data_IF_501330933386
#
_entry.id   IF_501330933386
#
_cell.length_a   1.000
_cell.length_b   1.000
_cell.length_c   1.000
_cell.angle_alpha   90.00
_cell.angle_beta   90.00
_cell.angle_gamma   90.00
#
_symmetry.space_group_name_H-M   'P 1'
#
loop_
_entity.id
_entity.type
_entity.pdbx_description
1 polymer ?
#
# COMPACT_ATOMS: atom_id res chain seq x y z
N UNK A 1 7.88 -28.02 6.07
CA UNK A 1 8.08 -26.64 5.28
C UNK A 1 7.47 -25.60 6.27
N UNK A 2 7.56 -24.35 6.10
CA UNK A 2 6.89 -23.42 6.93
C UNK A 2 6.13 -23.31 5.77
N UNK A 3 4.54 -22.71 6.58
CA UNK A 3 3.30 -22.73 5.26
C UNK A 3 3.56 -20.89 4.98
N UNK A 4 3.56 -20.73 3.50
CA UNK A 4 3.36 -19.50 3.11
C UNK A 4 2.08 -18.28 3.24
N UNK A 5 1.70 -19.36 3.92
CA UNK A 5 0.46 -18.38 4.77
C UNK A 5 0.37 -17.33 5.72
N UNK A 6 0.38 -15.98 5.87
CA UNK A 6 0.43 -15.19 7.00
C UNK A 6 -0.65 -14.71 7.37
N UNK A 7 -0.83 -14.49 8.89
CA UNK A 7 -2.19 -13.46 9.26
C UNK A 7 -2.00 -12.00 8.96
N UNK A 8 -2.47 -10.97 8.22
CA UNK A 8 -2.58 -9.90 8.66
C UNK A 8 -3.56 -9.28 9.53
N UNK A 9 -3.76 -8.73 10.26
CA UNK A 9 -4.29 -8.06 11.73
C UNK A 9 -4.28 -6.95 11.46
N UNK A 10 -5.59 -6.32 11.58
CA UNK A 10 -6.16 -4.98 10.93
C UNK A 10 -6.24 -4.11 12.30
N UNK A 11 -6.74 -2.91 12.32
CA UNK A 11 -6.80 -2.11 13.74
C UNK A 11 -8.37 -2.84 14.11
N UNK A 12 -8.98 -2.94 13.66
CA UNK A 12 -10.09 -3.56 14.22
C UNK A 12 -10.47 -5.12 14.92
N UNK A 13 -8.95 -5.43 14.74
CA UNK A 13 -8.79 -6.47 15.19
C UNK A 13 -8.97 -7.65 14.00
N UNK A 14 -9.83 -7.89 13.01
CA UNK A 14 -10.15 -8.11 11.92
C UNK A 14 -8.61 -8.96 11.28
N UNK A 15 -8.80 -10.11 10.60
CA UNK A 15 -7.90 -10.76 9.80
C UNK A 15 -8.14 -11.22 8.66
N UNK A 16 -6.95 -11.48 8.01
CA UNK A 16 -7.02 -11.70 6.62
C UNK A 16 -5.32 -13.03 6.54
N UNK A 17 -5.85 -14.29 6.70
CA UNK A 17 -5.05 -15.23 5.98
C UNK A 17 -4.81 -14.21 4.41
N UNK A 18 -3.36 -14.45 4.27
CA UNK A 18 -2.49 -13.55 2.89
C UNK A 18 -1.48 -15.03 2.30
N UNK A 19 -1.18 -15.45 1.14
CA UNK A 19 0.19 -16.03 0.83
C UNK A 19 1.06 -14.90 0.29
N UNK A 20 2.09 -14.86 1.13
CA UNK A 20 3.69 -14.43 1.02
C UNK A 20 4.50 -15.43 0.39
N UNK A 21 5.11 -14.40 -0.85
CA UNK A 21 6.06 -15.53 -1.67
C UNK A 21 7.43 -13.81 -1.62
N UNK A 22 8.31 -14.11 -1.75
CA UNK A 22 9.90 -13.37 -1.40
C UNK A 22 10.13 -13.88 -2.87
N UNK A 23 8.92 -13.24 -3.86
CA UNK A 23 9.32 -12.84 -5.32
C UNK A 23 9.00 -11.20 -5.76
N UNK A 24 10.01 -10.22 -5.83
CA UNK A 24 9.37 -9.23 -6.62
C UNK A 24 9.38 -8.80 -8.08
N UNK A 25 8.03 -8.55 -8.08
CA UNK A 25 7.75 -8.27 -9.90
C UNK A 25 8.19 -6.57 -9.72
N UNK A 26 9.07 -6.54 -10.66
CA UNK A 26 9.34 -5.70 -10.99
C UNK A 26 9.25 -4.54 -11.37
N UNK A 27 8.56 -2.67 -10.73
CA UNK A 27 7.82 -1.81 -11.52
C UNK A 27 8.27 -1.89 -13.14
N UNK A 28 7.04 -1.76 -14.33
CA UNK A 28 6.97 -1.34 -15.57
C UNK A 28 7.85 -0.06 -15.53
N UNK A 29 8.57 0.32 -16.48
CA UNK A 29 9.37 1.30 -17.35
C UNK A 29 7.84 2.05 -17.27
N UNK A 30 8.48 3.37 -17.14
CA UNK A 30 7.20 4.41 -18.24
C UNK A 30 5.87 4.38 -17.83
N UNK A 31 5.34 3.67 -16.87
CA UNK A 31 4.00 3.64 -16.29
C UNK A 31 4.40 4.48 -15.17
N UNK A 32 2.61 4.42 -14.79
CA UNK A 32 1.80 5.10 -13.66
C UNK A 32 1.41 3.89 -12.91
N UNK A 33 1.16 3.96 -11.41
CA UNK A 33 -0.16 3.61 -11.60
C UNK A 33 -1.32 4.65 -10.71
N UNK A 34 -1.99 4.45 -10.30
CA UNK A 34 -3.17 5.92 -10.22
C UNK A 34 -4.53 4.93 -9.62
N UNK A 35 -4.50 5.17 -8.31
CA UNK A 35 -6.28 5.31 -7.81
C UNK A 35 -6.48 6.15 -7.14
N UNK A 36 -7.52 6.27 -6.65
CA UNK A 36 -8.37 6.81 -6.08
C UNK A 36 -9.32 6.51 -4.86
N UNK A 37 -9.56 7.03 -4.04
CA UNK A 37 -10.77 6.50 -2.91
C UNK A 37 -11.38 7.25 -2.27
N UNK A 38 -12.59 6.85 -1.56
CA UNK A 38 -13.33 7.61 -0.88
C UNK A 38 -12.32 8.22 0.63
N UNK A 39 -12.95 8.75 1.52
CA UNK A 39 -12.79 8.95 2.59
C UNK A 39 -12.09 8.04 3.61
N UNK A 40 -12.72 6.88 3.37
CA UNK A 40 -12.09 5.56 4.48
C UNK A 40 -11.23 4.49 3.92
N UNK A 41 -11.02 5.15 2.81
CA UNK A 41 -10.37 4.25 2.06
C UNK A 41 -10.30 3.30 1.10
N UNK A 42 -11.82 3.36 0.79
CA UNK A 42 -12.62 2.29 -0.36
C UNK A 42 -11.95 2.70 -1.62
N UNK A 43 -11.69 1.83 -2.94
CA UNK A 43 -11.24 2.14 -3.76
C UNK A 43 -12.68 2.28 -4.59
N UNK A 44 -12.63 3.59 -5.41
CA UNK A 44 -13.12 4.02 -6.17
C UNK A 44 -12.94 4.08 -7.41
N UNK A 45 -11.54 4.23 -8.20
CA UNK A 45 -10.89 4.01 -9.37
C UNK A 45 -9.79 3.77 -9.17
N UNK A 46 -9.33 2.73 -9.99
CA UNK A 46 -8.19 2.71 -10.86
C UNK A 46 -7.89 2.01 -12.33
N UNK A 47 -6.22 2.75 -12.25
CA UNK A 47 -6.11 2.71 -14.17
C UNK A 47 -5.42 1.29 -14.48
N UNK A 48 -5.21 0.97 -15.91
CA UNK A 48 -5.09 -0.67 -16.26
C UNK A 48 -3.59 -0.90 -14.79
N UNK A 49 -2.25 0.04 -14.90
CA UNK A 49 -1.54 0.28 -14.69
C UNK A 49 -1.49 -1.24 -13.09
N UNK A 50 -2.59 -0.43 -12.39
CA UNK A 50 -2.44 -0.78 -10.93
C UNK A 50 -3.71 -2.49 -11.03
N UNK A 51 -4.25 -2.59 -12.22
CA UNK A 51 -4.70 -3.93 -12.04
C UNK A 51 -3.70 -4.76 -12.36
N UNK A 52 -2.61 -4.90 -13.01
CA UNK A 52 -1.78 -5.21 -14.15
C UNK A 52 -0.62 -5.83 -13.33
N UNK A 53 -0.08 -4.47 -11.88
CA UNK A 53 0.63 -4.31 -10.90
C UNK A 53 0.20 -5.16 -9.72
N UNK A 54 -1.50 -5.38 -9.18
CA UNK A 54 -1.70 -6.20 -8.36
C UNK A 54 -1.49 -7.39 -8.64
N UNK A 55 -2.08 -7.74 -10.17
CA UNK A 55 -2.42 -9.24 -9.91
C UNK A 55 -4.27 -9.25 -9.58
N UNK A 56 -4.94 -8.22 -9.40
CA UNK A 56 -6.59 -8.48 -9.18
C UNK A 56 -6.93 -7.75 -10.30
N UNK A 57 -7.86 -8.29 -10.89
CA UNK A 57 -9.39 -8.29 -11.62
C UNK A 57 -9.40 -6.75 -11.28
N UNK A 58 -9.94 -5.64 -12.22
CA UNK A 58 -10.75 -4.35 -11.76
C UNK A 58 -11.74 -5.05 -10.88
N UNK A 59 -12.66 -5.54 -11.29
CA UNK A 59 -14.07 -5.95 -10.76
C UNK A 59 -13.67 -6.17 -9.07
N UNK A 60 -12.34 -6.81 -8.61
CA UNK A 60 -11.96 -7.48 -7.14
C UNK A 60 -11.12 -6.11 -6.45
N UNK A 61 -10.90 -5.09 -7.42
CA UNK A 61 -10.52 -4.23 -6.94
C UNK A 61 -11.39 -2.56 -6.14
N UNK A 62 -12.59 -2.57 -7.04
CA UNK A 62 -13.44 -1.56 -6.95
C UNK A 62 -13.93 -2.16 -5.58
N UNK A 63 -14.51 -1.16 -4.74
CA UNK A 63 -15.60 -0.71 -3.79
C UNK A 63 -14.77 -1.99 -2.24
N UNK A 64 -13.20 -1.90 -2.73
CA UNK A 64 -12.41 -2.69 -1.72
C UNK A 64 -11.66 -2.11 -0.99
N UNK A 65 -11.36 -2.25 0.34
CA UNK A 65 -10.45 -1.21 1.16
C UNK A 65 -9.43 -1.28 0.59
N UNK A 66 -8.08 -0.19 0.30
CA UNK A 66 -7.10 -0.21 -0.32
C UNK A 66 -5.78 -0.73 0.81
N UNK A 67 -6.03 -1.40 1.92
CA UNK A 67 -5.58 -2.46 2.31
C UNK A 67 -5.30 -3.57 1.75
N UNK A 68 -6.12 -3.86 0.72
CA UNK A 68 -6.51 -5.11 0.25
C UNK A 68 -4.74 -5.50 -0.98
N UNK A 69 -4.20 -4.66 -0.97
CA UNK A 69 -2.56 -4.59 -1.13
C UNK A 69 -1.51 -4.51 0.28
N UNK A 70 -2.10 -4.96 1.15
CA UNK A 70 -0.83 -4.62 2.23
C UNK A 70 -0.07 -5.65 2.63
N UNK A 71 1.17 -5.61 2.37
CA UNK A 71 2.09 -6.38 2.78
C UNK A 71 2.53 -6.04 4.24
N UNK A 72 3.06 -7.50 4.98
CA UNK A 72 3.10 -7.77 6.43
C UNK A 72 4.40 -6.56 6.03
N UNK A 73 5.24 -7.08 5.86
CA UNK A 73 6.76 -6.56 6.26
C UNK A 73 5.95 -4.78 6.55
N UNK A 74 5.26 -4.25 5.93
CA UNK A 74 4.87 -3.07 6.20
C UNK A 74 4.61 -2.36 7.54
N UNK A 75 5.46 -1.57 8.65
CA UNK A 75 5.28 -1.38 9.56
C UNK A 75 3.75 -0.65 9.62
N UNK A 76 3.22 -0.35 10.66
CA UNK A 76 1.72 -0.31 11.04
C UNK A 76 1.92 1.08 11.04
N UNK A 77 2.48 2.19 11.58
CA UNK A 77 3.28 3.54 11.84
C UNK A 77 3.77 3.81 10.33
N UNK A 78 3.84 3.37 9.38
CA UNK A 78 3.85 4.36 7.90
C UNK A 78 2.51 4.55 7.64
N UNK A 79 0.91 3.48 8.04
CA UNK A 79 0.44 3.69 7.72
C UNK A 79 -0.60 4.82 8.26
N UNK A 80 -0.18 5.29 9.57
CA UNK A 80 -0.21 5.75 10.69
C UNK A 80 0.11 7.69 9.93
N UNK A 81 1.47 7.69 9.63
CA UNK A 81 2.21 8.54 9.35
C UNK A 81 1.21 9.14 8.05
N UNK A 82 1.17 8.01 7.19
CA UNK A 82 -0.22 8.16 5.56
C UNK A 82 -1.19 9.06 6.56
N UNK A 83 -2.52 8.54 7.36
CA UNK A 83 -3.68 9.06 7.53
C UNK A 83 -3.50 10.21 8.37
N UNK A 84 -2.41 10.25 9.32
CA UNK A 84 -2.40 11.70 9.99
C UNK A 84 -2.29 12.58 9.16
N UNK A 85 -1.23 12.26 7.79
CA UNK A 85 -1.10 13.46 7.04
C UNK A 85 -2.09 14.03 6.28
N UNK A 86 -2.86 13.13 5.50
CA UNK A 86 -3.51 12.98 4.25
C UNK A 86 -4.92 13.76 5.31
N UNK A 87 -5.17 13.57 6.32
CA UNK A 87 -6.39 13.84 6.90
C UNK A 87 -6.11 15.42 7.35
N UNK A 88 -5.40 15.98 7.61
CA UNK A 88 -4.89 17.07 7.94
C UNK A 88 -4.42 18.08 6.27
N UNK A 89 -5.22 16.81 5.26
CA UNK A 89 -5.28 18.12 3.75
C UNK A 89 -3.79 17.96 3.44
N UNK A 90 -2.50 17.73 4.02
CA UNK A 90 -1.35 17.29 3.49
C UNK A 90 -1.53 16.22 2.54
N UNK A 91 -0.06 16.32 1.38
CA UNK A 91 0.09 15.27 0.78
C UNK A 91 0.98 14.35 1.45
N UNK A 92 1.44 13.34 1.27
CA UNK A 92 1.89 12.40 2.02
C UNK A 92 2.68 11.09 1.18
N UNK A 93 4.03 11.14 1.24
CA UNK A 93 4.63 10.49 0.44
C UNK A 93 5.57 9.34 1.17
N UNK A 94 6.12 8.24 0.39
CA UNK A 94 6.61 7.07 1.12
C UNK A 94 6.57 5.99 0.43
N UNK A 95 7.64 4.85 0.70
CA UNK A 95 8.15 3.50 -0.28
C UNK A 95 6.90 2.38 0.28
N UNK A 96 6.78 2.01 -0.65
CA UNK A 96 5.66 0.98 -0.04
C UNK A 96 5.70 -0.40 -0.42
N UNK A 97 5.96 -1.59 0.38
CA UNK A 97 5.79 -2.87 -0.71
C UNK A 97 4.31 -2.94 -0.76
N UNK A 98 3.91 -3.05 -1.89
CA UNK A 98 2.38 -3.61 -2.04
C UNK A 98 2.05 -5.62 -2.37
N UNK A 99 1.62 -6.27 -1.60
CA UNK A 99 0.94 -7.51 -1.63
C UNK A 99 0.13 -7.40 -3.14
N UNK A 100 0.51 -8.61 -4.01
CA UNK A 100 -0.19 -9.16 -5.32
C UNK A 100 -1.16 -10.00 -4.63
N UNK A 101 -2.35 -10.19 -5.38
CA UNK A 101 -3.03 -11.57 -5.62
C UNK A 101 -2.19 -13.16 -5.59
N UNK A 102 -1.26 -12.90 -6.42
CA UNK A 102 -0.45 -14.14 -6.59
C UNK A 102 0.69 -14.63 -5.09
N UNK A 103 0.21 -13.42 -4.02
CA UNK A 103 1.44 -13.45 -2.76
C UNK A 103 2.59 -12.93 -3.50
N UNK A 104 3.50 -12.98 -4.81
CA UNK A 104 4.17 -12.03 -4.94
C UNK A 104 3.93 -10.56 -4.17
N UNK A 105 5.13 -9.24 -4.54
CA UNK A 105 5.43 -8.18 -4.04
C UNK A 105 5.89 -7.15 -5.05
N UNK A 106 5.69 -6.08 -4.98
CA UNK A 106 6.51 -5.03 -5.99
C UNK A 106 6.29 -3.93 -4.91
N UNK A 107 7.59 -2.89 -5.04
CA UNK A 107 7.84 -1.28 -4.57
C UNK A 107 7.65 -0.62 -5.58
N UNK A 108 6.94 0.48 -4.76
CA UNK A 108 6.72 1.74 -5.15
C UNK A 108 6.83 3.10 -4.41
N UNK A 109 6.89 4.21 -4.98
CA UNK A 109 7.28 5.26 -4.56
C UNK A 109 6.16 5.90 -4.55
N UNK A 110 5.08 5.82 -3.64
CA UNK A 110 3.92 6.91 -3.60
C UNK A 110 3.37 8.18 -3.12
N UNK A 111 3.18 8.90 -3.87
CA UNK A 111 2.57 10.22 -3.10
C UNK A 111 0.84 10.19 -3.11
N UNK A 112 0.19 10.67 -1.94
CA UNK A 112 -1.27 10.77 -1.58
C UNK A 112 -1.29 11.55 -1.52
N UNK A 113 -2.36 12.55 -2.26
CA UNK A 113 -2.93 13.65 -1.97
C UNK A 113 -4.70 13.84 -1.83
N UNK A 114 -4.93 14.50 -0.85
CA UNK A 114 -6.14 14.91 -0.37
C UNK A 114 -7.10 15.72 -2.05
N UNK A 115 -8.24 14.94 -1.86
CA UNK A 115 -8.99 15.75 -3.01
C UNK A 115 -10.38 16.78 -2.22
N UNK A 116 -9.68 17.75 -2.95
CA UNK A 116 -10.89 18.80 -1.71
C UNK A 116 -11.34 19.90 -2.79
N UNK A 117 -12.37 19.75 -2.45
CA UNK A 117 -13.87 20.40 -2.84
C UNK A 117 -14.70 20.99 -2.12
N UNK A 118 -14.53 22.79 -2.69
CA UNK A 118 -15.45 23.95 -0.89
C UNK A 118 -14.74 23.68 0.14
N UNK A 119 -13.46 23.38 0.27
CA UNK A 119 -12.90 23.49 1.94
C UNK A 119 -12.86 21.63 2.08
N UNK A 120 -13.71 20.82 1.58
CA UNK A 120 -14.01 19.58 2.47
C UNK A 120 -13.03 18.50 1.59
N UNK A 121 -12.50 17.42 2.30
CA UNK A 121 -11.60 16.30 1.45
C UNK A 121 -12.60 15.66 1.13
N UNK A 122 -12.74 14.87 0.04
CA UNK A 122 -13.93 14.21 -0.48
C UNK A 122 -13.60 12.48 -0.60
N UNK A 123 -12.23 12.38 -0.63
CA UNK A 123 -11.28 11.20 -0.77
C UNK A 123 -9.96 11.59 -0.96
N UNK A 124 -9.25 10.73 -1.77
CA UNK A 124 -7.73 10.50 -1.63
C UNK A 124 -7.53 10.02 -3.15
N UNK A 125 -6.24 10.62 -3.58
CA UNK A 125 -5.67 10.05 -4.75
C UNK A 125 -4.12 9.67 -4.77
N UNK A 126 -3.80 8.20 -5.00
CA UNK A 126 -2.77 8.18 -4.97
C UNK A 126 -1.73 7.96 -6.24
N UNK A 127 -0.54 8.31 -6.58
CA UNK A 127 0.02 8.05 -7.66
C UNK A 127 1.70 7.68 -6.79
N UNK A 128 1.76 6.66 -7.78
CA UNK A 128 3.25 5.68 -7.68
C UNK A 128 3.98 5.79 -8.86
N UNK A 129 5.46 5.81 -8.64
CA UNK A 129 5.91 5.29 -9.88
C UNK A 129 6.91 4.56 -9.30
N UNK A 130 8.19 4.63 -10.20
CA UNK A 130 9.50 3.38 -10.32
C UNK A 130 9.74 3.94 -9.12
N UNK A 131 10.51 2.98 -7.89
CA UNK A 131 11.44 3.41 -6.91
C UNK A 131 12.37 3.13 -7.13
N UNK A 132 13.34 3.79 -6.47
CA UNK A 132 14.73 3.96 -6.46
C UNK A 132 15.37 2.95 -6.09
N UNK A 133 16.19 1.99 -6.51
CA UNK A 133 16.74 0.83 -5.57
C UNK A 133 17.05 1.01 -4.77
N UNK A 134 18.25 1.56 -4.31
CA UNK A 134 19.09 2.46 -2.84
C UNK A 134 18.15 2.89 -1.93
N UNK A 135 16.64 3.31 -2.34
CA UNK A 135 15.83 3.82 -1.58
C UNK A 135 15.09 2.73 -0.83
N UNK A 136 14.78 1.48 -1.99
CA UNK A 136 13.82 0.46 -1.20
C UNK A 136 15.09 -0.27 -0.70
N UNK A 137 16.24 -0.50 -0.62
CA UNK A 137 17.19 -0.80 0.41
C UNK A 137 17.37 -0.43 1.67
N UNK A 138 17.08 0.91 1.63
CA UNK A 138 17.14 1.80 3.12
C UNK A 138 15.69 1.43 3.54
N UNK A 139 14.41 1.41 3.30
CA UNK A 139 13.39 1.42 3.46
C UNK A 139 13.44 -0.21 4.48
N UNK A 140 13.49 -1.25 3.23
CA UNK A 140 13.87 -2.24 3.40
C UNK A 140 14.30 -2.72 4.89
N UNK A 141 15.31 -2.07 5.26
CA UNK A 141 16.23 -2.24 6.43
C UNK A 141 15.36 -1.41 7.98
N UNK A 142 15.15 0.10 7.72
CA UNK A 142 14.11 0.80 8.19
C UNK A 142 13.30 0.09 8.68
N UNK A 143 11.91 -0.51 7.85
CA UNK A 143 11.03 -1.48 8.47
C UNK A 143 11.08 -2.66 9.08
N UNK A 144 11.70 -3.79 8.64
CA UNK A 144 12.13 -4.45 9.63
C UNK A 144 13.12 -4.14 10.81
N UNK A 145 13.43 -2.96 11.08
CA UNK A 145 13.40 -2.43 12.34
C UNK A 145 12.90 -1.72 13.08
N UNK A 146 11.94 -1.50 12.59
CA UNK A 146 10.38 -0.64 13.17
C UNK A 146 9.27 -1.68 13.75
N UNK A 147 9.50 -3.04 12.80
CA UNK A 147 8.64 -4.04 13.61
C UNK A 147 9.32 -4.54 14.42
N UNK A 148 10.19 -4.84 14.81
CA UNK A 148 11.25 -5.05 16.15
C UNK A 148 10.59 -4.88 17.06
N UNK A 149 10.61 -3.29 16.82
CA UNK A 149 10.59 -2.34 17.78
C UNK A 149 8.83 -2.39 18.49
N UNK A 150 7.75 -2.13 17.54
CA UNK A 150 6.23 -2.17 17.82
C UNK A 150 6.01 -3.62 18.53
N UNK A 151 6.64 -4.57 18.40
CA UNK A 151 6.61 -6.08 19.28
C UNK A 151 6.92 -5.82 20.75
N UNK A 152 8.07 -5.03 21.29
CA UNK A 152 8.86 -4.48 22.71
C UNK A 152 7.93 -3.97 23.22
N UNK A 153 6.66 -3.59 23.23
CA UNK A 153 5.54 -2.75 23.90
C UNK A 153 4.41 -3.39 24.22
#
# INVERSE_FOLDING_TARGET
MISPFVYLIYHDGTKREVLVQNEEIPFPEGKLIVSRTDLVGTITHCNPSFVEMSGYEREELIGQPHHILRHPDMPAAAFQDLWATVQHGKQWHGYVKNLRKDGCFYWVYATVIPNIRDGLIMGYTSVRRKPSRAKVLEATELYAQMQKTSVSL
#
